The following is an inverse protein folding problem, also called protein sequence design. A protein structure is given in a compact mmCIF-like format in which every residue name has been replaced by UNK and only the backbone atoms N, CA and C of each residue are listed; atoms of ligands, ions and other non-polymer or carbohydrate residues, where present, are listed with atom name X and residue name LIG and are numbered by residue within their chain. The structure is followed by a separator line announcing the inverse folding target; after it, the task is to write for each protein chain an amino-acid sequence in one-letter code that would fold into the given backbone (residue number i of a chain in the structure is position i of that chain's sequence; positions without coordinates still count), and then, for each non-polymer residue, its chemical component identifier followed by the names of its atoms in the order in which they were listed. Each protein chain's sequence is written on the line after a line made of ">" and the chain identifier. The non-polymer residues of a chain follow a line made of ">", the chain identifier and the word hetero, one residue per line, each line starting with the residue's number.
data_IF_927330009799
#
_entry.id   IF_927330009799
#
_cell.length_a   1.000
_cell.length_b   1.000
_cell.length_c   1.000
_cell.angle_alpha   90.00
_cell.angle_beta   90.00
_cell.angle_gamma   90.00
#
_symmetry.space_group_name_H-M   'P 1'
#
loop_
_entity.id
_entity.type
_entity.pdbx_description
1 polymer ?
#
# COMPACT_ATOMS: atom_id res chain seq x y z
N UNK A 1 0.11 14.46 -13.17
CA UNK A 1 0.85 14.37 -14.67
C UNK A 1 1.85 13.51 -13.29
N UNK A 2 2.34 12.47 -14.04
CA UNK A 2 3.87 11.38 -13.84
C UNK A 2 4.88 11.85 -14.31
N UNK A 3 5.16 13.25 -13.64
CA UNK A 3 6.38 13.64 -14.50
C UNK A 3 7.43 13.32 -13.21
N UNK A 4 8.12 12.18 -12.76
CA UNK A 4 8.92 11.61 -11.51
C UNK A 4 8.51 10.60 -12.54
N UNK A 5 7.63 9.37 -12.87
CA UNK A 5 8.13 7.89 -13.24
C UNK A 5 8.16 8.38 -14.79
N UNK A 6 8.38 9.40 -15.24
CA UNK A 6 8.61 9.15 -16.89
C UNK A 6 10.15 9.99 -16.61
N UNK A 7 10.54 10.45 -16.32
CA UNK A 7 11.84 10.77 -15.75
C UNK A 7 12.78 9.48 -15.68
N UNK A 8 12.43 8.53 -14.65
CA UNK A 8 12.90 7.02 -14.62
C UNK A 8 13.12 6.52 -15.56
N UNK A 9 11.92 6.18 -17.00
CA UNK A 9 11.56 5.78 -17.51
C UNK A 9 12.62 6.39 -18.73
N UNK A 10 12.35 7.52 -18.81
CA UNK A 10 13.17 8.15 -19.85
C UNK A 10 14.66 7.95 -19.29
N UNK A 11 15.45 7.72 -18.40
CA UNK A 11 16.40 7.72 -18.02
C UNK A 11 17.24 6.26 -17.82
N UNK A 12 16.43 5.32 -17.92
CA UNK A 12 16.58 3.81 -17.90
C UNK A 12 16.37 3.42 -19.42
N UNK A 13 15.95 4.06 -20.36
CA UNK A 13 15.84 4.15 -21.80
C UNK A 13 17.27 3.94 -22.33
N UNK A 14 17.85 3.08 -22.97
CA UNK A 14 18.83 2.36 -23.66
C UNK A 14 19.28 3.39 -25.03
N UNK A 15 20.88 4.12 -24.68
CA UNK A 15 20.85 5.02 -25.83
C UNK A 15 19.93 6.50 -25.62
N UNK A 16 19.38 6.35 -24.44
CA UNK A 16 18.44 7.58 -24.53
C UNK A 16 19.42 9.01 -24.39
N UNK A 17 19.10 10.17 -24.63
CA UNK A 17 20.10 11.41 -24.75
C UNK A 17 19.93 11.93 -23.21
N UNK A 18 21.05 11.75 -21.99
CA UNK A 18 20.41 12.45 -20.77
C UNK A 18 21.32 13.28 -20.40
N UNK A 19 21.53 13.78 -21.62
CA UNK A 19 22.76 15.08 -21.30
C UNK A 19 22.11 16.32 -20.18
N UNK A 20 22.81 16.81 -19.27
CA UNK A 20 22.66 17.79 -18.33
C UNK A 20 21.31 18.84 -18.54
N UNK A 21 21.89 20.00 -20.23
CA UNK A 21 22.00 21.03 -20.28
C UNK A 21 19.86 20.74 -20.50
N UNK A 22 19.41 21.70 -20.93
CA UNK A 22 17.41 22.43 -20.48
C UNK A 22 17.37 21.78 -22.13
N UNK A 23 17.90 21.53 -22.97
CA UNK A 23 17.83 21.22 -24.43
C UNK A 23 17.36 19.42 -24.41
N UNK A 24 18.17 18.92 -23.56
CA UNK A 24 18.10 17.12 -23.95
C UNK A 24 17.56 16.42 -22.76
N UNK A 25 17.61 15.92 -21.91
CA UNK A 25 16.73 15.07 -21.06
C UNK A 25 15.46 16.11 -19.91
N UNK A 26 15.66 17.48 -19.71
CA UNK A 26 14.59 18.14 -19.49
C UNK A 26 13.88 18.27 -20.81
N UNK A 27 14.13 18.92 -22.19
CA UNK A 27 13.01 18.80 -22.69
C UNK A 27 12.27 17.36 -23.22
N UNK A 28 13.04 16.13 -23.28
CA UNK A 28 12.05 14.88 -22.75
C UNK A 28 11.10 14.89 -21.93
N UNK A 29 11.48 15.22 -21.04
CA UNK A 29 10.69 15.21 -20.26
C UNK A 29 9.42 15.87 -20.37
N UNK A 30 9.73 16.95 -20.55
CA UNK A 30 8.49 17.94 -20.81
C UNK A 30 7.50 17.42 -22.05
N UNK A 31 8.02 17.28 -23.10
CA UNK A 31 7.74 16.32 -24.17
C UNK A 31 6.74 15.55 -23.77
N UNK A 32 6.83 13.97 -23.10
CA UNK A 32 6.50 13.32 -22.56
C UNK A 32 5.78 13.65 -21.44
N UNK A 33 5.46 13.94 -20.73
CA UNK A 33 5.01 14.82 -19.82
C UNK A 33 3.80 15.34 -19.33
N UNK A 34 4.06 16.74 -20.54
CA UNK A 34 3.64 17.60 -20.50
C UNK A 34 3.84 18.76 -19.43
N UNK A 35 4.97 18.34 -18.57
CA UNK A 35 5.19 19.92 -17.51
C UNK A 35 6.04 20.95 -17.83
N UNK A 36 6.18 21.92 -16.97
CA UNK A 36 6.67 22.67 -17.61
C UNK A 36 8.41 22.40 -17.42
N UNK A 37 9.51 23.22 -17.82
CA UNK A 37 10.91 22.88 -17.64
C UNK A 37 11.34 22.70 -16.37
N UNK A 38 10.96 23.57 -15.12
CA UNK A 38 11.89 23.57 -13.98
C UNK A 38 10.80 22.37 -13.25
N UNK A 39 9.87 21.88 -13.69
CA UNK A 39 9.08 20.79 -13.15
C UNK A 39 9.75 19.36 -13.44
N UNK A 40 10.33 19.40 -14.90
CA UNK A 40 11.30 18.72 -14.97
C UNK A 40 12.20 18.31 -14.56
N UNK A 41 13.25 19.76 -14.34
CA UNK A 41 14.29 19.89 -13.04
C UNK A 41 14.03 19.44 -11.86
N UNK A 42 13.03 19.77 -11.39
CA UNK A 42 13.16 20.03 -10.11
C UNK A 42 12.73 17.77 -9.73
N UNK A 43 11.92 17.17 -10.38
CA UNK A 43 12.23 16.25 -10.59
C UNK A 43 13.29 15.20 -10.44
N UNK A 44 14.30 15.65 -11.74
CA UNK A 44 15.98 15.11 -11.81
C UNK A 44 16.62 15.28 -10.28
N UNK A 45 16.26 17.20 -9.64
CA UNK A 45 17.22 16.66 -8.64
C UNK A 45 16.13 16.34 -7.30
N UNK A 46 15.52 16.02 -7.29
CA UNK A 46 14.43 15.22 -6.69
C UNK A 46 15.41 13.73 -6.73
N UNK A 47 15.49 13.36 -7.82
CA UNK A 47 16.25 11.78 -8.02
C UNK A 47 17.02 11.92 -7.34
N UNK A 48 18.24 12.62 -7.52
CA UNK A 48 19.11 12.70 -7.29
C UNK A 48 19.37 12.89 -5.52
N UNK A 49 18.91 13.80 -5.27
CA UNK A 49 18.34 13.82 -3.24
C UNK A 49 18.34 12.66 -3.00
N UNK A 50 17.68 11.75 -3.41
CA UNK A 50 16.69 10.05 -3.08
C UNK A 50 17.68 9.48 -3.43
N UNK A 51 19.08 9.54 -3.71
CA UNK A 51 20.17 8.68 -4.71
C UNK A 51 19.76 7.80 -5.90
N UNK A 52 18.72 8.10 -6.43
CA UNK A 52 17.98 7.30 -7.27
C UNK A 52 18.95 7.21 -8.78
N UNK A 53 19.42 9.03 -8.92
CA UNK A 53 20.09 9.39 -9.78
C UNK A 53 21.03 9.74 -9.73
N UNK A 54 22.45 10.00 -10.48
CA UNK A 54 23.65 10.96 -10.14
C UNK A 54 23.86 11.50 -11.27
N UNK A 55 24.75 13.19 -11.25
CA UNK A 55 25.64 13.09 -12.51
C UNK A 55 26.54 12.40 -12.64
N UNK A 56 27.32 12.57 -13.57
CA UNK A 56 28.39 11.79 -14.06
C UNK A 56 28.97 12.47 -15.01
N UNK A 57 29.96 13.42 -14.89
CA UNK A 57 30.80 14.71 -14.97
C UNK A 57 31.80 13.84 -15.95
N UNK A 58 31.48 12.91 -16.51
CA UNK A 58 32.35 12.42 -17.94
C UNK A 58 33.23 13.25 -18.74
N UNK A 59 33.23 14.04 -19.04
CA UNK A 59 33.43 15.51 -19.74
C UNK A 59 33.53 16.86 -19.30
N UNK A 60 34.24 17.60 -19.31
CA UNK A 60 35.09 18.98 -19.49
C UNK A 60 33.54 19.75 -19.91
N UNK A 61 33.40 20.60 -18.80
CA UNK A 61 31.75 21.51 -18.90
C UNK A 61 30.74 20.83 -18.25
N UNK A 62 29.97 21.80 -17.81
CA UNK A 62 28.35 21.55 -16.86
C UNK A 62 27.13 20.58 -18.22
N UNK A 63 27.56 21.41 -19.08
CA UNK A 63 26.65 21.52 -20.28
C UNK A 63 26.84 19.55 -21.18
N UNK A 64 27.91 18.96 -20.72
CA UNK A 64 28.18 17.80 -21.05
C UNK A 64 28.18 16.89 -20.09
N UNK A 65 27.90 16.54 -18.85
CA UNK A 65 27.16 16.07 -17.60
C UNK A 65 26.00 15.21 -18.26
N UNK A 66 26.12 13.71 -17.73
CA UNK A 66 24.85 12.77 -17.91
C UNK A 66 24.52 12.42 -16.89
N UNK A 67 23.42 12.63 -16.74
CA UNK A 67 22.13 12.04 -16.04
C UNK A 67 22.45 10.78 -15.69
N UNK A 68 22.70 10.25 -14.53
CA UNK A 68 22.32 8.11 -14.48
C UNK A 68 21.88 7.81 -13.74
N UNK A 69 20.90 6.52 -13.64
CA UNK A 69 20.36 5.74 -13.00
C UNK A 69 21.52 5.13 -11.39
N UNK A 70 21.29 5.02 -10.56
CA UNK A 70 22.12 4.23 -9.60
C UNK A 70 21.59 2.84 -9.72
N UNK A 71 22.10 1.53 -9.18
CA UNK A 71 22.00 0.53 -9.59
C UNK A 71 20.32 0.53 -8.37
N UNK A 72 20.32 1.24 -7.51
CA UNK A 72 19.15 1.54 -7.03
C UNK A 72 17.55 2.42 -7.49
N UNK A 73 18.36 3.31 -8.71
CA UNK A 73 17.63 3.46 -9.66
C UNK A 73 17.43 2.94 -10.81
N UNK A 74 18.11 1.68 -11.22
CA UNK A 74 17.52 0.87 -12.02
C UNK A 74 16.69 -0.57 -11.70
N UNK A 75 17.02 -0.55 -10.09
CA UNK A 75 15.67 -1.25 -9.73
C UNK A 75 14.14 -0.57 -9.56
N UNK A 76 14.43 0.84 -9.16
CA UNK A 76 13.43 1.75 -9.46
C UNK A 76 12.54 1.45 -10.57
N UNK A 77 13.14 1.65 -11.70
CA UNK A 77 12.97 1.76 -13.15
C UNK A 77 12.33 0.12 -13.88
N UNK A 78 13.05 -0.66 -13.12
CA UNK A 78 12.60 -2.30 -13.68
C UNK A 78 11.19 -2.76 -12.76
N UNK A 79 10.82 -2.21 -12.14
CA UNK A 79 9.61 -1.82 -11.78
C UNK A 79 8.87 -3.24 -10.94
N UNK A 80 9.62 -3.89 -10.18
CA UNK A 80 8.70 -4.84 -9.12
C UNK A 80 7.41 -4.14 -8.66
N UNK A 81 6.65 -5.37 -9.02
CA UNK A 81 5.31 -5.29 -8.17
C UNK A 81 5.11 -4.63 -7.11
N UNK A 82 5.70 -4.05 -6.28
CA UNK A 82 5.45 -3.41 -5.05
C UNK A 82 6.97 -2.85 -4.35
N UNK A 83 7.42 -2.00 -5.60
CA UNK A 83 8.92 -1.11 -5.95
C UNK A 83 8.43 0.06 -4.74
N UNK A 84 9.14 0.52 -3.38
CA UNK A 84 8.75 1.29 -2.80
C UNK A 84 9.23 3.09 -3.45
N UNK A 85 10.37 2.71 -4.03
CA UNK A 85 11.03 3.99 -4.26
C UNK A 85 10.10 4.62 -5.82
N UNK A 86 9.18 3.97 -6.30
CA UNK A 86 7.79 4.42 -7.18
C UNK A 86 6.83 4.45 -6.42
N UNK A 87 6.45 5.83 -5.11
CA UNK A 87 5.10 5.66 -4.81
C UNK A 87 4.14 5.73 -5.57
N UNK A 88 4.19 6.35 -6.75
CA UNK A 88 2.98 6.81 -7.36
C UNK A 88 2.56 5.80 -7.91
N UNK A 89 3.69 4.94 -8.44
CA UNK A 89 3.22 3.33 -9.55
C UNK A 89 2.66 2.54 -8.29
N UNK A 90 3.42 2.61 -7.03
CA UNK A 90 3.01 1.78 -5.80
C UNK A 90 1.43 1.89 -5.57
N UNK A 91 1.26 3.23 -5.37
CA UNK A 91 -0.75 3.36 -5.21
C UNK A 91 -1.53 3.19 -6.64
N UNK A 92 -0.93 3.31 -7.28
CA UNK A 92 -1.77 2.83 -8.80
C UNK A 92 -2.00 1.43 -8.75
N UNK A 93 -1.05 0.80 -8.64
CA UNK A 93 -1.15 -1.02 -8.54
C UNK A 93 -1.94 -1.25 -7.29
N UNK A 94 -1.74 -0.58 -6.48
CA UNK A 94 -2.55 -1.46 -5.42
C UNK A 94 -4.41 -0.84 -5.59
N UNK A 95 -4.40 0.69 -6.14
CA UNK A 95 -5.97 1.25 -6.71
C UNK A 95 -6.35 0.16 -7.69
N UNK A 96 -5.04 -0.08 -8.71
CA UNK A 96 -5.92 -0.92 -9.70
C UNK A 96 -6.07 -2.45 -9.50
N UNK A 97 -5.26 -2.90 -8.20
CA UNK A 97 -5.91 -4.67 -7.66
C UNK A 97 -6.86 -4.29 -6.64
N UNK A 98 -7.08 -3.30 -6.25
CA UNK A 98 -8.33 -3.07 -4.70
C UNK A 98 -9.11 -1.75 -4.84
N UNK A 99 -10.12 -1.32 -5.48
CA UNK A 99 -9.93 0.14 -5.75
C UNK A 99 -10.88 0.24 -4.42
N UNK A 100 -11.89 -0.21 -3.54
CA UNK A 100 -12.18 0.37 -2.24
C UNK A 100 -11.41 0.26 -1.40
N UNK A 101 -10.01 0.16 -1.69
CA UNK A 101 -8.89 0.21 -0.83
C UNK A 101 -9.37 1.48 0.35
N UNK A 102 -9.35 1.21 1.98
CA UNK A 102 -9.43 2.38 2.57
C UNK A 102 -8.76 3.65 2.80
N UNK A 103 -9.54 4.99 2.04
CA UNK A 103 -8.70 6.12 1.89
C UNK A 103 -7.44 6.96 3.22
N UNK A 104 -7.80 6.37 4.25
CA UNK A 104 -7.05 7.05 5.10
C UNK A 104 -5.63 5.89 5.41
N UNK A 105 -5.60 4.32 5.20
CA UNK A 105 -4.94 3.41 4.47
C UNK A 105 -4.07 4.02 3.64
N UNK A 106 -4.56 4.45 2.13
CA UNK A 106 -3.76 5.15 1.47
C UNK A 106 -2.68 6.17 1.79
N UNK A 107 -3.18 7.28 2.59
CA UNK A 107 -2.69 8.52 3.19
C UNK A 107 -1.80 7.98 3.64
N UNK A 108 -1.70 7.29 4.95
CA UNK A 108 -0.54 6.55 5.84
C UNK A 108 0.29 5.60 5.13
N UNK A 109 -0.02 5.19 3.57
CA UNK A 109 0.63 4.36 3.07
C UNK A 109 1.74 5.11 2.18
N UNK A 110 0.78 6.28 1.77
CA UNK A 110 1.56 7.49 0.60
C UNK A 110 3.07 7.94 1.68
N UNK A 111 2.88 8.61 3.09
CA UNK A 111 3.60 9.00 4.15
C UNK A 111 4.47 8.03 4.24
N UNK A 112 4.44 6.59 4.20
CA UNK A 112 5.21 5.33 4.77
C UNK A 112 6.43 5.59 3.52
N UNK A 113 5.85 5.67 1.95
CA UNK A 113 6.56 5.67 1.10
C UNK A 113 7.43 6.56 0.94
N UNK A 114 6.67 8.29 1.10
CA UNK A 114 7.54 9.33 1.12
C UNK A 114 8.65 8.88 2.35
N UNK A 115 8.52 8.36 3.44
CA UNK A 115 9.46 8.74 4.37
C UNK A 115 10.49 7.49 4.36
N UNK A 116 10.25 6.06 3.53
CA UNK A 116 11.08 5.11 3.51
C UNK A 116 12.13 6.13 1.72
N UNK A 117 11.65 7.18 1.08
CA UNK A 117 12.23 7.52 -0.02
C UNK A 117 13.43 8.61 0.86
N UNK A 118 12.88 8.96 1.65
CA UNK A 118 13.61 10.17 2.33
C UNK A 118 14.83 9.91 3.61
N UNK A 119 15.08 8.55 3.29
CA UNK A 119 15.73 7.49 4.34
C UNK A 119 15.36 7.56 5.99
N UNK A 120 14.25 7.87 6.19
CA UNK A 120 13.30 7.80 7.22
C UNK A 120 12.70 6.39 7.68
N UNK A 121 13.43 5.37 7.82
CA UNK A 121 13.19 4.01 7.64
C UNK A 121 12.17 3.59 9.10
N UNK A 122 12.43 3.87 10.37
CA UNK A 122 11.32 3.64 11.51
C UNK A 122 9.93 4.85 11.08
N UNK A 123 9.89 6.07 10.74
CA UNK A 123 8.98 6.88 10.33
C UNK A 123 7.73 6.10 9.33
N UNK A 124 9.07 5.71 8.19
CA UNK A 124 7.76 4.36 7.48
C UNK A 124 7.85 3.70 7.66
N UNK A 125 8.05 3.01 9.10
CA UNK A 125 7.51 1.36 9.63
C UNK A 125 6.48 1.88 10.40
N UNK A 126 6.62 3.10 11.08
CA UNK A 126 5.17 3.62 11.90
C UNK A 126 4.12 3.89 11.15
N UNK A 127 4.46 4.55 9.91
CA UNK A 127 3.16 4.80 8.92
C UNK A 127 2.67 3.88 8.53
N UNK A 128 3.68 2.78 8.22
CA UNK A 128 2.79 1.54 7.37
C UNK A 128 2.17 0.86 8.77
N UNK A 129 2.54 0.58 9.52
CA UNK A 129 1.73 0.00 11.09
C UNK A 129 0.30 0.72 11.13
N UNK A 130 0.49 2.23 10.44
CA UNK A 130 -0.96 3.10 11.11
C UNK A 130 -2.06 1.94 9.34
N UNK A 131 -1.21 2.13 8.12
CA UNK A 131 -1.78 2.14 7.19
C UNK A 131 -2.50 0.29 7.45
N UNK A 132 -1.75 -0.67 8.03
CA UNK A 132 -2.15 -1.73 8.30
C UNK A 132 -2.95 -1.77 9.29
N UNK A 133 -3.24 -1.26 10.41
CA UNK A 133 -4.40 -1.22 10.90
C UNK A 133 -5.58 -0.81 10.36
N UNK A 134 -6.03 -0.08 9.93
CA UNK A 134 -6.58 0.06 9.56
C UNK A 134 -7.57 -0.55 8.44
N UNK A 135 -7.02 -0.73 7.88
CA UNK A 135 -7.68 -1.96 6.69
C UNK A 135 -7.97 -3.34 7.46
N UNK A 136 -7.10 -3.95 8.36
CA UNK A 136 -7.57 -4.50 9.48
C UNK A 136 -8.80 -4.31 10.26
N UNK A 137 -9.10 -3.22 10.88
CA UNK A 137 -10.11 -2.86 11.61
C UNK A 137 -11.39 -3.05 10.49
N UNK A 138 -11.39 -2.49 9.07
CA UNK A 138 -12.41 -2.34 8.04
C UNK A 138 -12.49 -4.23 8.18
N UNK A 139 -11.67 -5.26 7.67
CA UNK A 139 -11.85 -6.36 7.36
C UNK A 139 -12.93 -6.82 8.91
N UNK A 140 -11.89 -6.53 9.93
CA UNK A 140 -12.36 -7.02 11.15
C UNK A 140 -14.09 -7.14 11.20
N UNK A 141 -14.44 -5.64 11.10
CA UNK A 141 -15.86 -5.30 11.46
C UNK A 141 -16.80 -5.89 10.22
N UNK A 142 -16.38 -5.65 9.21
CA UNK A 142 -16.84 -6.82 8.00
C UNK A 142 -17.29 -7.96 8.10
N UNK A 143 -16.14 -8.77 8.78
CA UNK A 143 -16.57 -9.99 9.48
C UNK A 143 -17.71 -10.09 10.58
N UNK A 144 -17.49 -9.53 11.68
CA UNK A 144 -18.34 -9.38 12.58
C UNK A 144 -20.20 -8.90 12.04
N UNK A 145 -19.97 -8.32 11.32
CA UNK A 145 -21.17 -7.75 10.70
C UNK A 145 -22.03 -9.04 9.65
N UNK A 146 -21.27 -9.79 8.73
CA UNK A 146 -21.12 -11.08 8.38
C UNK A 146 -21.46 -12.10 9.00
N UNK A 147 -21.02 -12.33 9.91
CA UNK A 147 -21.40 -13.74 10.69
C UNK A 147 -21.97 -13.92 11.96
N UNK A 148 -22.11 -12.33 12.43
CA UNK A 148 -22.89 -12.05 13.80
C UNK A 148 -22.09 -13.16 14.96
N UNK A 149 -22.89 -13.53 15.29
CA UNK A 149 -22.80 -14.37 16.70
C UNK A 149 -21.20 -15.34 16.98
N UNK A 150 -21.25 -15.83 15.67
CA UNK A 150 -19.83 -16.46 15.45
C UNK A 150 -18.67 -15.53 15.68
N UNK A 151 -18.36 -14.08 15.65
CA UNK A 151 -17.61 -13.06 15.72
C UNK A 151 -17.72 -12.79 16.58
N UNK A 152 -18.53 -12.88 17.87
CA UNK A 152 -19.03 -12.31 19.17
C UNK A 152 -17.54 -11.90 20.23
N UNK A 153 -16.76 -12.61 20.04
CA UNK A 153 -15.55 -12.25 20.56
C UNK A 153 -14.53 -11.29 19.80
N UNK A 154 -14.26 -11.31 18.41
CA UNK A 154 -14.09 -10.74 17.64
C UNK A 154 -14.38 -9.23 18.10
N UNK A 155 -15.93 -9.04 18.03
CA UNK A 155 -16.61 -7.56 17.90
C UNK A 155 -16.19 -7.01 19.50
N UNK A 156 -16.13 -8.29 20.32
CA UNK A 156 -16.09 -7.80 21.91
C UNK A 156 -14.49 -6.99 22.01
N UNK A 157 -13.67 -7.73 21.13
CA UNK A 157 -12.34 -6.95 21.58
C UNK A 157 -12.10 -6.13 20.62
N UNK A 158 -13.27 -5.84 19.41
CA UNK A 158 -12.27 -4.29 18.67
C UNK A 158 -13.05 -3.30 19.61
N UNK A 159 -14.12 -3.66 20.33
CA UNK A 159 -14.78 -2.58 20.91
C UNK A 159 -14.39 -2.19 22.43
N UNK A 160 -13.06 -3.41 22.71
CA UNK A 160 -12.64 -3.10 24.38
C UNK A 160 -11.12 -1.96 23.65
N UNK A 161 -11.17 -0.48 24.09
CA UNK A 161 -9.87 -0.47 24.05
C UNK A 161 -8.50 -0.81 24.82
N UNK A 162 -8.77 -1.27 25.39
CA UNK A 162 -7.70 -2.19 26.23
C UNK A 162 -7.25 -3.74 25.82
N UNK A 163 -7.91 -3.91 24.74
CA UNK A 163 -7.84 -5.38 24.01
C UNK A 163 -5.94 -4.79 22.76
N UNK A 164 -5.09 -5.90 23.14
CA UNK A 164 -4.35 -5.56 22.44
C UNK A 164 -4.55 -6.29 20.83
N UNK A 165 -3.83 -5.07 20.00
CA UNK A 165 -4.05 -5.58 18.84
C UNK A 165 -3.64 -7.52 18.03
N UNK A 166 -2.83 -8.22 19.34
CA UNK A 166 -2.87 -9.36 19.05
C UNK A 166 -4.23 -9.82 18.99
N UNK A 167 -4.53 -9.74 20.33
CA UNK A 167 -5.16 -10.42 20.54
C UNK A 167 -6.58 -10.28 19.75
N UNK A 168 -6.81 -9.42 18.87
CA UNK A 168 -8.10 -8.70 17.87
C UNK A 168 -7.40 -9.53 16.97
N UNK A 169 -6.39 -9.68 16.38
CA UNK A 169 -6.01 -10.57 14.86
C UNK A 169 -6.17 -12.41 15.42
N UNK A 170 -5.91 -12.54 16.25
CA UNK A 170 -6.01 -13.98 17.12
C UNK A 170 -7.35 -14.49 16.82
N UNK A 171 -8.51 -13.17 17.03
CA UNK A 171 -9.82 -13.65 17.16
C UNK A 171 -10.34 -13.69 15.75
N UNK A 172 -10.04 -12.59 15.09
CA UNK A 172 -10.09 -12.59 12.99
C UNK A 172 -9.71 -13.95 12.71
N UNK A 173 -8.45 -14.64 13.19
CA UNK A 173 -7.77 -15.55 12.06
C UNK A 173 -8.78 -16.77 12.53
N UNK A 174 -8.98 -17.09 14.00
CA UNK A 174 -9.81 -17.77 13.86
C UNK A 174 -11.45 -18.16 13.72
N UNK A 175 -11.89 -17.21 13.09
CA UNK A 175 -12.95 -16.89 11.89
C UNK A 175 -12.57 -17.25 10.93
N UNK A 176 -11.11 -16.77 10.51
CA UNK A 176 -11.43 -17.01 8.83
C UNK A 176 -10.61 -18.21 8.31
N UNK A 177 -10.38 -19.31 9.61
CA UNK A 177 -9.78 -20.26 9.27
C UNK A 177 -10.85 -21.34 9.62
N UNK A 178 -12.28 -20.79 10.63
CA UNK A 178 -12.80 -21.80 10.16
C UNK A 178 -14.16 -21.68 8.77
N UNK A 179 -13.97 -20.68 8.25
CA UNK A 179 -14.56 -20.35 7.22
C UNK A 179 -13.66 -20.55 5.93
N UNK A 180 -12.37 -21.26 5.89
CA UNK A 180 -11.46 -21.53 4.93
C UNK A 180 -11.92 -21.88 3.68
N UNK A 181 -13.07 -22.66 3.91
CA UNK A 181 -13.46 -23.70 2.92
C UNK A 181 -14.64 -22.82 2.14
N UNK A 182 -15.30 -21.40 2.70
CA UNK A 182 -15.96 -20.88 1.67
C UNK A 182 -15.02 -19.54 1.26
N UNK A 183 -14.00 -19.07 1.50
CA UNK A 183 -13.01 -18.05 1.18
C UNK A 183 -12.71 -18.52 -0.29
N UNK A 184 -12.49 -17.29 -1.07
CA UNK A 184 -11.67 -17.25 -2.39
C UNK A 184 -10.60 -17.73 -2.23
N UNK A 185 -10.01 -18.75 -3.22
CA UNK A 185 -9.18 -19.00 -3.90
C UNK A 185 -7.79 -17.99 -4.11
N UNK A 186 -6.76 -18.65 -2.85
CA UNK A 186 -5.70 -17.27 -2.33
C UNK A 186 -6.22 -16.38 -1.51
N UNK A 187 -6.90 -16.05 -0.58
CA UNK A 187 -7.16 -15.65 0.07
C UNK A 187 -6.88 -16.11 1.16
N UNK A 188 -7.37 -17.32 1.77
CA UNK A 188 -7.09 -18.00 2.93
C UNK A 188 -5.35 -18.59 3.08
N UNK A 189 -4.38 -18.08 2.09
CA UNK A 189 -3.46 -18.73 2.43
C UNK A 189 -2.39 -18.34 3.89
N UNK A 190 -1.65 -19.18 4.67
CA UNK A 190 -1.48 -19.27 5.97
C UNK A 190 -0.26 -17.96 6.17
N UNK A 191 0.83 -18.64 5.12
CA UNK A 191 1.58 -17.83 4.64
C UNK A 191 1.45 -15.82 4.76
N UNK A 192 0.76 -15.61 4.24
CA UNK A 192 0.19 -14.27 4.14
C UNK A 192 -0.83 -13.65 5.46
N UNK A 193 -1.24 -14.60 6.30
CA UNK A 193 -1.92 -14.10 7.43
C UNK A 193 -0.34 -13.90 8.40
N UNK A 194 0.70 -14.91 8.75
CA UNK A 194 1.90 -14.64 9.17
C UNK A 194 2.79 -13.93 9.02
N UNK A 195 3.03 -13.70 7.47
CA UNK A 195 3.70 -12.46 7.13
C UNK A 195 3.28 -10.80 7.37
N UNK A 196 1.66 -10.98 7.74
CA UNK A 196 1.07 -9.78 7.85
C UNK A 196 1.01 -9.65 9.79
N UNK A 197 1.15 -10.43 10.40
CA UNK A 197 1.17 -10.51 11.53
C UNK A 197 2.96 -10.29 12.19
N UNK A 198 3.78 -11.05 11.63
CA UNK A 198 4.62 -9.97 11.64
C UNK A 198 4.80 -8.33 11.18
N UNK A 199 4.29 -8.20 9.94
CA UNK A 199 4.39 -6.63 9.93
C UNK A 199 4.13 -6.11 10.65
N UNK A 200 2.87 -6.21 11.48
CA UNK A 200 1.82 -5.41 12.25
C UNK A 200 2.62 -5.41 13.71
N UNK A 201 3.64 -6.77 14.35
CA UNK A 201 4.26 -6.75 15.11
C UNK A 201 5.59 -6.06 15.16
N UNK A 202 6.52 -5.94 13.95
CA UNK A 202 7.27 -5.41 13.76
C UNK A 202 6.97 -3.23 13.53
N UNK A 203 5.67 -3.36 13.12
CA UNK A 203 5.88 -1.86 12.86
C UNK A 203 5.48 -0.80 13.74
N UNK A 204 4.47 -1.55 14.77
CA UNK A 204 3.57 -1.39 15.98
C UNK A 204 4.38 -1.61 17.42
N UNK A 205 5.26 -2.55 17.57
CA UNK A 205 5.22 -2.85 18.56
C UNK A 205 6.76 -2.65 18.92
N UNK A 206 7.20 -2.71 17.71
CA UNK A 206 9.09 -2.89 17.83
C UNK A 206 9.08 -1.23 17.53
N UNK A 207 8.59 -0.36 16.45
CA UNK A 207 9.18 0.57 15.87
C UNK A 207 8.36 1.85 16.69
N UNK A 208 7.11 1.81 17.06
CA UNK A 208 6.29 2.60 17.50
C UNK A 208 6.48 2.93 19.21
N UNK A 209 7.60 2.30 19.85
CA UNK A 209 7.95 2.24 21.23
C UNK A 209 8.97 2.87 21.24
N UNK A 210 9.30 3.68 22.23
CA UNK A 210 10.65 4.39 22.45
C UNK A 210 11.64 2.93 23.03
N UNK A 211 11.97 2.47 21.83
CA UNK A 211 13.05 0.96 22.48
C UNK A 211 14.41 1.22 22.00
N UNK A 212 14.51 2.19 21.40
CA UNK A 212 15.45 2.48 20.54
C UNK A 212 15.94 1.31 18.99
N UNK A 213 14.99 0.76 18.46
CA UNK A 213 15.07 -0.13 17.37
C UNK A 213 15.22 0.84 16.48
N UNK A 214 16.52 0.03 15.45
CA UNK A 214 16.72 0.79 14.39
C UNK A 214 16.04 -0.09 13.06
N UNK A 215 15.61 0.16 12.40
CA UNK A 215 15.22 -0.36 10.98
C UNK A 215 15.81 0.30 10.08
N UNK A 216 16.61 -1.10 9.40
CA UNK A 216 17.74 -0.76 8.27
C UNK A 216 16.41 -0.21 6.63
N UNK A 217 17.48 -0.16 5.88
CA UNK A 217 16.44 0.34 4.63
C UNK A 217 15.78 -1.45 4.01
N UNK A 218 16.84 -2.42 4.19
CA UNK A 218 16.36 -3.60 3.43
C UNK A 218 15.18 -4.33 4.40
N UNK A 219 14.99 -4.00 5.62
CA UNK A 219 14.05 -4.48 6.66
C UNK A 219 13.06 -3.98 6.34
N UNK A 220 12.88 -1.81 6.24
CA UNK A 220 11.88 -1.07 5.50
C UNK A 220 11.57 -1.64 4.27
N UNK A 221 12.39 -1.79 3.52
CA UNK A 221 11.80 -2.07 2.05
C UNK A 221 11.15 -3.45 1.96
N UNK A 222 11.40 -4.75 2.92
CA UNK A 222 10.87 -6.24 2.30
C UNK A 222 9.30 -5.76 3.48
N UNK A 223 9.16 -4.62 4.45
CA UNK A 223 7.92 -4.79 4.78
C UNK A 223 7.08 -3.72 3.75
N UNK A 224 7.55 -2.84 2.91
CA UNK A 224 6.54 -1.97 2.09
C UNK A 224 6.28 -2.69 1.22
N UNK A 225 7.40 -4.06 0.96
CA UNK A 225 6.85 -4.92 -0.39
C UNK A 225 5.72 -6.12 -0.10
N UNK A 226 5.56 -6.07 0.93
CA UNK A 226 4.70 -6.98 1.68
C UNK A 226 3.36 -6.95 1.62
N UNK A 227 3.48 -5.13 2.48
CA UNK A 227 2.19 -4.46 2.43
C UNK A 227 1.44 -4.30 1.29
N UNK A 228 2.06 -4.25 0.36
CA UNK A 228 1.01 -4.31 -0.89
C UNK A 228 -0.06 -5.05 -1.40
N UNK A 229 0.93 -6.32 -1.39
CA UNK A 229 -0.14 -7.32 -1.13
C UNK A 229 -0.61 -7.81 0.03
N UNK A 230 -0.83 -7.21 1.25
CA UNK A 230 -1.60 -7.23 2.66
C UNK A 230 -2.70 -6.33 1.84
N UNK A 231 -2.57 -5.22 2.16
CA UNK A 231 -3.38 -4.31 1.75
C UNK A 231 -4.84 -4.21 0.70
N UNK A 232 -3.88 -5.07 -0.44
CA UNK A 232 -5.05 -5.61 -1.39
C UNK A 232 -5.82 -6.70 -1.02
N UNK A 233 -5.01 -7.59 -0.60
CA UNK A 233 -5.86 -8.56 0.27
C UNK A 233 -6.78 -8.66 1.19
N UNK A 234 -6.07 -7.15 2.10
CA UNK A 234 -7.54 -7.37 3.73
C UNK A 234 -8.52 -6.75 2.56
N UNK A 235 -8.28 -6.09 1.92
CA UNK A 235 -9.34 -5.04 0.89
C UNK A 235 -10.46 -6.17 0.35
N UNK A 236 -9.62 -7.28 -0.48
CA UNK A 236 -10.59 -8.37 -1.02
C UNK A 236 -11.31 -8.93 -0.49
N UNK A 237 -10.73 -9.24 0.88
CA UNK A 237 -11.80 -10.13 2.52
C UNK A 237 -12.66 -9.37 2.80
N UNK A 238 -12.65 -8.03 2.67
CA UNK A 238 -13.29 -7.18 3.71
C UNK A 238 -14.62 -6.77 2.58
N UNK A 239 -14.60 -6.76 1.60
CA UNK A 239 -15.09 -7.17 -0.07
C UNK A 239 -16.19 -8.20 0.04
N UNK A 240 -15.71 -9.40 0.02
CA UNK A 240 -15.98 -10.56 0.55
C UNK A 240 -17.49 -10.37 1.52
N UNK A 241 -16.75 -10.44 2.81
CA UNK A 241 -17.83 -10.39 4.05
C UNK A 241 -18.57 -9.17 4.05
N UNK A 242 -18.99 -8.11 3.25
CA UNK A 242 -19.61 -6.95 2.68
C UNK A 242 -20.49 -7.79 2.01
N UNK A 243 -20.62 -8.84 1.34
CA UNK A 243 -21.00 -8.79 -0.05
C UNK A 243 -21.75 -9.92 1.06
N UNK A 244 -21.49 -10.83 1.77
CA UNK A 244 -22.28 -12.23 2.80
C UNK A 244 -23.00 -11.09 3.38
N UNK A 245 -23.11 -10.04 4.11
CA UNK A 245 -23.71 -9.34 5.01
C UNK A 245 -24.87 -8.40 4.55
N UNK A 246 -24.61 -8.12 3.24
CA UNK A 246 -25.55 -7.54 2.55
C UNK A 246 -26.70 -8.38 1.84
N UNK A 247 -26.42 -9.91 1.35
CA UNK A 247 -27.03 -11.37 0.97
C UNK A 247 -28.41 -11.24 1.93
N UNK A 248 -27.55 -11.73 3.08
CA UNK A 248 -28.22 -11.70 4.78
C UNK A 248 -29.46 -10.97 4.54
N UNK A 249 -29.29 -9.61 4.71
CA UNK A 249 -29.82 -8.47 5.01
C UNK A 249 -31.23 -8.76 3.99
N UNK A 250 -30.52 -8.59 2.38
CA UNK A 250 -32.07 -8.43 1.64
C UNK A 250 -32.90 -10.17 1.74
N UNK A 251 -32.15 -11.13 2.36
CA UNK A 251 -33.56 -11.76 2.49
C UNK A 251 -34.06 -11.99 3.79
N UNK A 252 -33.50 -11.58 4.57
CA UNK A 252 -34.34 -11.01 5.59
C UNK A 252 -35.13 -10.15 5.79
N UNK A 253 -34.92 -9.10 4.90
CA UNK A 253 -36.25 -7.89 4.26
C UNK A 253 -37.38 -8.86 3.33
N UNK A 254 -36.56 -9.90 2.82
CA UNK A 254 -37.67 -10.40 1.81
C UNK A 254 -38.75 -11.45 2.38
N UNK A 255 -38.49 -11.95 3.71
CA UNK A 255 -39.26 -12.98 4.01
C UNK A 255 -40.08 -12.05 5.39
N UNK A 256 -40.19 -10.36 5.07
CA UNK A 256 -40.44 -9.60 6.15
C UNK A 256 -42.13 -8.94 5.37
N UNK A 257 -42.51 -9.54 4.10
CA UNK A 257 -43.70 -8.95 3.42
C UNK A 257 -45.06 -9.46 4.39
N UNK A 258 -45.76 -8.24 4.84
CA UNK A 258 -47.03 -8.46 5.67
C UNK A 258 -47.99 -9.23 5.12
N UNK A 259 -48.85 -10.14 6.11
CA UNK A 259 -49.85 -10.40 5.30
C UNK A 259 -50.73 -9.60 4.77
N UNK A 260 -51.38 -10.29 3.70
CA UNK A 260 -52.58 -9.24 2.77
C UNK A 260 -53.47 -9.56 3.75
N UNK A 261 -54.00 -8.33 4.11
CA UNK A 261 -55.44 -8.08 4.84
C UNK A 261 -56.50 -8.62 4.02
N UNK A 262 -57.14 -9.78 4.51
CA UNK A 262 -58.63 -10.14 4.05
C UNK A 262 -59.15 -8.97 3.80
N UNK A 263 -59.55 -8.93 2.10
CA UNK A 263 -60.56 -8.08 1.91
C UNK A 263 -61.85 -8.78 2.13
N UNK A 264 -63.06 -8.12 3.72
CA UNK A 264 -63.88 -8.68 4.32
C UNK A 264 -65.18 -8.31 2.70
N UNK A 265 -66.29 -8.76 3.16
CA UNK A 265 -67.19 -9.31 2.12
C UNK A 265 -68.08 -8.33 2.12
#
# INVERSE_FOLDING_TARGET
>A
MDVRRHTIELLATPRGDTRFGSSYLPADIVARSGCRLHEAHAALWGLLAEGIAYLDPGQQGPDNWHWRLTEVGLLAASGGTWEPRDPDGFLRRLRTRAPDVDPAALVYLDEALRAFNARCYLSSSVMLGVAAEQVFIGLARAVVAAVGARAMKLGTALDNPRSSQNTRFDELRKVLESDRATLPQGLADPLTLDAVTDLLRVTRNDAGHPSGVQIDEDTARTHLAVAGGYLAKMTELRNHFEAIASQAAASQAATAVPPTRPSGP
#
